data_IF_339725537642
#
_entry.id   IF_339725537642
#
_cell.length_a   1.000
_cell.length_b   1.000
_cell.length_c   1.000
_cell.angle_alpha   90.00
_cell.angle_beta   90.00
_cell.angle_gamma   90.00
#
_symmetry.space_group_name_H-M   'P 1'
#
loop_
_entity.id
_entity.type
_entity.pdbx_description
1 polymer ?
#
# COMPACT_ATOMS: atom_id res chain seq x y z
N UNK A 1 -63.79 20.74 -2.24
CA UNK A 1 -62.75 19.31 -1.70
C UNK A 1 -61.28 19.38 -2.66
N UNK A 2 -60.52 19.89 -2.65
CA UNK A 2 -59.17 19.34 -3.11
C UNK A 2 -58.27 18.78 -2.52
N UNK A 3 -58.02 17.59 -3.20
CA UNK A 3 -56.93 16.35 -2.36
C UNK A 3 -55.96 17.34 -2.79
N UNK A 4 -54.94 17.39 -2.30
CA UNK A 4 -53.49 17.79 -2.60
C UNK A 4 -52.52 16.58 -2.42
N UNK A 5 -52.15 15.90 -3.35
CA UNK A 5 -51.39 14.67 -3.28
C UNK A 5 -49.57 15.25 -3.25
N UNK A 6 -49.33 15.06 -2.28
CA UNK A 6 -48.19 14.96 -1.51
C UNK A 6 -46.86 14.59 -2.31
N UNK A 7 -46.62 14.51 -3.34
CA UNK A 7 -45.38 13.56 -4.12
C UNK A 7 -44.30 13.38 -3.26
N UNK A 8 -44.07 12.23 -2.24
CA UNK A 8 -42.31 12.53 -1.85
C UNK A 8 -41.82 11.44 -2.52
N UNK A 9 -40.45 12.69 -3.71
CA UNK A 9 -39.49 12.27 -3.77
C UNK A 9 -38.45 11.56 -2.99
N UNK A 10 -38.39 10.59 -2.76
CA UNK A 10 -37.19 10.00 -2.30
C UNK A 10 -35.91 10.26 -3.36
N UNK A 11 -35.23 10.95 -3.00
CA UNK A 11 -33.73 10.90 -3.64
C UNK A 11 -32.88 10.03 -2.64
N UNK A 12 -32.62 9.01 -3.59
CA UNK A 12 -31.88 8.05 -3.32
C UNK A 12 -30.78 8.40 -3.23
N UNK A 13 -29.76 9.19 -2.17
CA UNK A 13 -28.24 9.92 -2.74
C UNK A 13 -27.92 8.24 -2.55
N UNK A 14 -27.34 7.51 -3.03
CA UNK A 14 -26.54 6.63 -3.94
C UNK A 14 -24.69 7.38 -2.82
N UNK A 15 -24.42 7.40 -1.78
CA UNK A 15 -22.97 7.56 -0.95
C UNK A 15 -22.15 7.04 -2.67
N UNK A 16 -21.41 7.33 -3.05
CA UNK A 16 -20.74 7.05 -3.96
C UNK A 16 -18.95 7.14 -2.57
N UNK A 17 -19.46 5.93 -2.14
CA UNK A 17 -17.69 6.21 -1.16
C UNK A 17 -16.67 5.65 -2.22
N UNK A 18 -15.71 6.27 -2.49
CA UNK A 18 -14.64 6.01 -3.32
C UNK A 18 -13.85 6.78 -4.08
N UNK A 19 -14.66 7.87 -4.93
CA UNK A 19 -14.05 8.55 -5.73
C UNK A 19 -13.22 9.81 -5.86
N UNK A 20 -12.12 9.65 -4.51
CA UNK A 20 -11.36 10.92 -4.07
C UNK A 20 -10.67 10.82 -5.34
N UNK A 21 -9.99 11.83 -5.38
CA UNK A 21 -9.10 11.78 -7.18
C UNK A 21 -7.54 11.19 -6.83
N UNK A 22 -7.08 10.43 -7.83
CA UNK A 22 -5.99 9.61 -7.06
C UNK A 22 -4.95 10.28 -6.62
N UNK A 23 -3.70 9.74 -5.72
CA UNK A 23 -2.78 10.27 -5.21
C UNK A 23 -2.08 10.76 -6.60
N UNK A 24 -0.97 12.06 -6.32
CA UNK A 24 -0.08 12.22 -7.71
C UNK A 24 1.12 11.08 -7.80
N UNK A 25 1.11 10.16 -6.66
CA UNK A 25 1.95 9.51 -6.56
C UNK A 25 1.64 8.28 -7.19
N UNK A 26 0.13 7.26 -6.61
CA UNK A 26 -0.17 6.56 -7.85
C UNK A 26 -0.81 7.32 -9.34
N UNK A 27 -1.03 8.21 -9.58
CA UNK A 27 -1.35 8.88 -11.18
C UNK A 27 -0.07 8.42 -11.50
N UNK A 28 1.00 9.12 -11.12
CA UNK A 28 2.48 8.71 -11.92
C UNK A 28 2.52 7.56 -12.07
N UNK A 29 2.98 6.79 -11.06
CA UNK A 29 3.00 5.70 -11.30
C UNK A 29 2.53 4.09 -12.48
N UNK A 30 1.43 5.05 -12.53
CA UNK A 30 0.24 4.11 -13.71
C UNK A 30 0.53 4.41 -14.57
N UNK A 31 1.44 5.42 -15.44
CA UNK A 31 2.11 6.12 -16.44
C UNK A 31 3.41 5.66 -17.12
N UNK A 32 4.32 4.82 -15.91
CA UNK A 32 5.27 4.17 -16.04
C UNK A 32 5.56 3.22 -16.81
N UNK A 33 6.55 2.78 -17.36
CA UNK A 33 7.17 1.20 -18.11
C UNK A 33 7.24 0.62 -16.93
N UNK A 34 7.35 -0.61 -17.08
CA UNK A 34 7.88 -1.82 -16.06
C UNK A 34 9.46 -1.27 -15.46
N UNK A 35 10.34 -1.22 -16.64
CA UNK A 35 11.72 -0.61 -15.77
C UNK A 35 11.75 0.88 -14.91
N UNK A 36 10.92 1.45 -15.65
CA UNK A 36 10.73 2.94 -15.05
C UNK A 36 10.20 2.55 -13.84
N UNK A 37 8.77 2.11 -13.08
CA UNK A 37 8.72 1.09 -12.08
C UNK A 37 9.63 1.58 -10.97
N UNK A 38 10.46 0.13 -11.50
CA UNK A 38 11.77 -0.39 -10.63
C UNK A 38 12.59 0.32 -10.29
N UNK A 39 12.85 1.48 -10.94
CA UNK A 39 13.67 2.77 -10.76
C UNK A 39 12.75 3.70 -9.72
N UNK A 40 11.90 4.12 -9.80
CA UNK A 40 11.07 4.46 -9.20
C UNK A 40 10.59 4.42 -8.14
N UNK A 41 10.41 2.95 -7.56
CA UNK A 41 10.70 2.19 -6.41
C UNK A 41 11.95 2.04 -5.57
N UNK A 42 12.92 2.39 -6.21
CA UNK A 42 14.10 1.75 -5.13
C UNK A 42 14.73 3.39 -5.25
N UNK A 43 14.30 4.75 -6.07
CA UNK A 43 14.26 5.86 -5.06
C UNK A 43 13.30 6.04 -3.91
N UNK A 44 12.27 6.09 -4.42
CA UNK A 44 11.22 5.72 -2.98
C UNK A 44 11.30 5.47 -1.56
N UNK A 45 12.03 3.92 -1.61
CA UNK A 45 12.79 3.18 -0.58
C UNK A 45 13.92 4.39 -0.64
N UNK A 46 15.22 4.70 -0.99
CA UNK A 46 15.92 5.15 -0.52
C UNK A 46 15.63 6.61 -0.04
N UNK A 47 14.52 7.44 -0.77
CA UNK A 47 14.09 8.51 -0.07
C UNK A 47 14.03 8.22 1.61
N UNK A 48 12.50 7.17 2.12
CA UNK A 48 12.04 6.84 2.99
C UNK A 48 13.65 6.58 3.91
N UNK A 49 14.27 5.89 3.42
CA UNK A 49 15.31 5.55 4.39
C UNK A 49 16.53 6.17 4.61
N UNK A 50 16.50 7.33 4.05
CA UNK A 50 17.36 8.56 4.28
C UNK A 50 16.63 9.07 5.30
N UNK A 51 15.13 10.00 4.79
CA UNK A 51 14.97 10.46 5.49
C UNK A 51 14.89 9.94 7.30
N UNK A 52 14.39 8.67 7.37
CA UNK A 52 14.62 7.66 8.79
C UNK A 52 16.08 8.08 9.70
N UNK A 53 17.07 8.16 8.81
CA UNK A 53 17.97 8.28 8.62
C UNK A 53 18.97 9.70 9.39
N UNK A 54 17.88 10.35 8.63
CA UNK A 54 18.57 12.25 8.64
C UNK A 54 17.50 12.55 9.93
N UNK A 55 16.42 11.97 10.24
CA UNK A 55 15.36 12.05 11.68
C UNK A 55 16.02 11.71 12.52
N UNK A 56 16.57 10.50 12.36
CA UNK A 56 17.55 9.93 13.83
C UNK A 56 18.95 11.08 13.94
N UNK A 57 19.44 11.19 13.22
CA UNK A 57 20.67 12.07 13.60
C UNK A 57 20.61 13.47 14.05
N UNK A 58 19.24 14.31 13.33
CA UNK A 58 18.90 15.26 13.73
C UNK A 58 18.00 15.45 14.98
N UNK A 59 17.39 14.85 15.25
CA UNK A 59 15.94 15.07 16.19
C UNK A 59 16.36 13.92 17.27
N UNK A 60 17.12 12.51 16.87
CA UNK A 60 17.26 12.07 17.66
C UNK A 60 16.33 10.46 18.11
N UNK A 61 16.64 10.03 19.08
CA UNK A 61 15.21 8.85 19.25
C UNK A 61 13.78 8.81 20.02
N UNK A 62 13.29 8.99 19.48
CA UNK A 62 11.75 9.34 20.18
C UNK A 62 10.85 9.91 19.22
N UNK A 63 9.53 10.06 19.69
CA UNK A 63 8.61 10.47 18.90
C UNK A 63 8.46 10.66 17.52
N UNK A 64 8.35 11.65 16.59
CA UNK A 64 8.35 11.63 15.53
C UNK A 64 9.27 10.61 14.76
N UNK A 65 10.71 10.43 14.91
CA UNK A 65 11.75 9.44 14.75
C UNK A 65 11.26 7.82 15.03
N UNK A 66 10.67 7.64 16.02
CA UNK A 66 9.87 6.25 16.32
C UNK A 66 8.81 6.07 15.34
N UNK A 67 7.54 7.07 15.29
CA UNK A 67 6.65 7.26 14.59
C UNK A 67 6.74 6.67 13.43
N UNK A 68 7.95 7.67 12.56
CA UNK A 68 8.42 7.33 10.97
C UNK A 68 9.14 6.23 11.04
N UNK A 69 9.76 5.71 11.84
CA UNK A 69 9.93 4.15 11.55
C UNK A 69 9.05 3.17 11.67
N UNK A 70 8.27 3.11 12.68
CA UNK A 70 7.06 2.31 12.83
C UNK A 70 5.94 2.32 11.58
N UNK A 71 5.73 3.64 10.89
CA UNK A 71 4.83 3.58 9.71
C UNK A 71 5.42 3.55 8.75
N UNK A 72 6.73 3.71 8.48
CA UNK A 72 7.49 3.87 7.13
C UNK A 72 8.63 3.06 6.72
N UNK A 73 9.85 3.31 7.73
CA UNK A 73 10.92 2.77 7.37
C UNK A 73 11.08 1.59 7.62
N UNK A 74 10.46 0.74 8.86
CA UNK A 74 10.27 -0.57 9.16
C UNK A 74 10.69 -1.68 8.36
N UNK A 75 9.15 -1.31 7.27
CA UNK A 75 9.27 -2.14 5.71
C UNK A 75 10.23 -1.62 5.01
N UNK A 76 10.51 -0.81 5.11
CA UNK A 76 11.82 -0.53 3.83
C UNK A 76 13.01 -1.12 3.88
N UNK A 77 13.51 -0.93 5.42
CA UNK A 77 14.55 -1.96 5.71
C UNK A 77 14.30 -3.10 5.75
N UNK A 78 13.37 -3.60 5.91
CA UNK A 78 13.16 -5.44 5.85
C UNK A 78 13.13 -5.74 3.94
N UNK A 79 12.94 -4.58 3.67
CA UNK A 79 13.13 -4.94 2.00
C UNK A 79 14.62 -5.00 1.38
N UNK A 80 15.32 -3.55 1.80
CA UNK A 80 16.45 -3.75 1.21
C UNK A 80 17.23 -4.71 2.00
N UNK A 81 17.24 -5.00 3.17
CA UNK A 81 17.72 -6.85 3.79
C UNK A 81 17.39 -8.35 3.13
N UNK A 82 16.53 -7.63 2.21
CA UNK A 82 16.12 -9.12 1.56
C UNK A 82 16.13 -8.86 -0.45
N UNK A 83 16.70 -7.89 -0.58
CA UNK A 83 16.66 -7.53 -2.08
C UNK A 83 17.59 -8.71 -2.65
N UNK A 84 18.30 -9.45 -2.38
CA UNK A 84 19.14 -10.48 -2.74
C UNK A 84 18.44 -12.18 -3.11
N UNK A 85 16.87 -11.94 -2.10
CA UNK A 85 16.26 -12.81 -2.57
C UNK A 85 14.34 -12.64 -3.00
N UNK A 86 14.02 -11.32 -3.00
CA UNK A 86 12.94 -10.93 -2.97
C UNK A 86 13.13 -9.57 -4.23
N UNK A 87 12.97 -9.36 -6.31
CA UNK A 87 13.35 -8.86 -6.91
C UNK A 87 12.27 -7.64 -7.08
N UNK A 88 13.28 -6.84 -6.86
CA UNK A 88 12.55 -5.48 -7.36
C UNK A 88 11.42 -5.55 -8.48
N UNK A 89 11.06 -6.39 -9.22
CA UNK A 89 9.91 -6.54 -10.49
C UNK A 89 9.02 -7.46 -9.53
N UNK A 90 9.65 -8.30 -8.69
CA UNK A 90 8.78 -9.08 -8.00
C UNK A 90 7.63 -7.98 -7.28
N UNK A 91 8.11 -7.15 -6.43
CA UNK A 91 7.52 -5.74 -5.94
C UNK A 91 6.67 -4.90 -6.39
N UNK A 92 6.92 -4.03 -7.68
CA UNK A 92 6.54 -3.74 -8.77
C UNK A 92 5.30 -4.46 -9.45
N UNK A 93 5.12 -5.90 -9.31
CA UNK A 93 3.76 -6.68 -10.20
C UNK A 93 2.95 -6.53 -9.21
N UNK A 94 3.25 -6.87 -7.65
CA UNK A 94 2.49 -6.95 -6.73
C UNK A 94 1.89 -5.40 -6.61
N UNK A 95 2.45 -4.40 -6.16
CA UNK A 95 1.57 -2.87 -6.85
C UNK A 95 0.85 -2.68 -8.05
N UNK A 96 1.37 -3.36 -9.05
CA UNK A 96 0.29 -3.35 -10.23
C UNK A 96 -0.95 -4.19 -9.54
N UNK A 97 -0.64 -5.24 -9.44
CA UNK A 97 -1.84 -6.03 -8.97
C UNK A 97 -3.04 -5.35 -8.19
N UNK A 98 -2.38 -4.90 -6.91
CA UNK A 98 -3.14 -3.75 -5.92
C UNK A 98 -3.77 -2.81 -6.38
N UNK A 99 -3.47 -2.16 -7.52
CA UNK A 99 -3.71 -0.73 -8.20
C UNK A 99 -4.76 -1.63 -9.30
N UNK A 100 -4.62 -3.03 -9.84
CA UNK A 100 -6.10 -3.35 -10.55
C UNK A 100 -6.96 -3.63 -10.28
N UNK A 101 -6.78 -3.61 -8.93
CA UNK A 101 -8.41 -4.05 -8.32
C UNK A 101 -9.17 -2.37 -7.89
N UNK A 102 -10.23 -1.73 -8.54
CA UNK A 102 -10.85 -0.90 -8.65
C UNK A 102 -10.94 -0.25 -7.04
N UNK A 103 -11.14 -1.20 -5.87
CA UNK A 103 -11.24 -0.62 -4.77
C UNK A 103 -10.27 -0.15 -3.72
N UNK A 104 -8.74 -0.66 -4.74
CA UNK A 104 -8.00 -0.03 -4.63
C UNK A 104 -7.22 1.00 -5.08
N UNK A 105 -7.70 1.60 -6.07
CA UNK A 105 -7.22 2.47 -7.12
C UNK A 105 -7.14 3.41 -6.23
N UNK A 106 -7.63 4.37 -5.61
CA UNK A 106 -7.73 5.44 -4.26
C UNK A 106 -6.97 5.10 -3.00
N UNK A 107 -6.29 4.29 -3.23
CA UNK A 107 -5.37 3.75 -1.33
C UNK A 107 -4.04 4.63 -1.96
N UNK A 108 -3.51 5.15 -0.59
CA UNK A 108 -1.90 5.65 -0.29
C UNK A 108 -0.75 4.49 -1.22
N UNK A 109 0.06 4.77 -1.48
CA UNK A 109 1.21 4.12 -2.08
C UNK A 109 1.68 3.23 -1.28
N UNK A 110 1.87 3.50 0.22
CA UNK A 110 2.52 2.61 1.43
C UNK A 110 1.82 1.80 1.54
N UNK A 111 0.23 1.91 1.22
CA UNK A 111 -0.28 0.29 1.58
C UNK A 111 -0.50 -0.82 0.60
N UNK A 112 0.13 -0.35 -0.93
CA UNK A 112 0.36 -1.42 -2.02
C UNK A 112 1.87 -1.43 -1.67
N UNK A 113 2.52 -0.88 -1.39
CA UNK A 113 3.68 -1.42 -0.69
C UNK A 113 3.82 -2.51 0.21
N UNK A 114 2.75 -2.32 1.17
CA UNK A 114 3.05 -2.83 2.56
C UNK A 114 2.35 -4.61 1.89
N UNK A 115 1.58 -4.79 0.88
CA UNK A 115 0.80 -5.33 0.35
C UNK A 115 1.36 -5.93 -0.73
N UNK A 116 2.24 -5.72 -1.37
CA UNK A 116 3.53 -6.00 -2.39
C UNK A 116 4.35 -7.05 -1.53
N UNK A 117 4.96 -6.42 -0.76
CA UNK A 117 5.92 -6.97 0.45
C UNK A 117 5.59 -8.23 1.21
N UNK A 118 4.33 -8.26 1.55
CA UNK A 118 4.00 -9.65 2.57
C UNK A 118 3.89 -10.35 1.26
N UNK A 119 3.42 -10.33 0.22
CA UNK A 119 3.03 -11.46 -0.97
C UNK A 119 4.43 -11.33 -1.53
N UNK A 120 5.29 -10.61 -1.93
CA UNK A 120 6.69 -10.98 -1.91
C UNK A 120 7.05 -12.92 -1.28
N UNK A 121 6.85 -12.10 0.40
CA UNK A 121 7.47 -12.94 1.18
C UNK A 121 6.71 -14.07 1.61
N UNK A 122 5.59 -14.29 0.94
CA UNK A 122 4.82 -15.55 1.05
C UNK A 122 4.86 -16.59 0.17
N UNK A 123 5.11 -17.68 1.14
CA UNK A 123 5.26 -19.37 0.19
C UNK A 123 4.19 -19.32 -0.21
N UNK A 124 4.24 -20.00 -1.52
CA UNK A 124 2.96 -20.22 -2.43
C UNK A 124 3.48 -20.22 -3.63
N UNK A 125 3.36 -20.92 -4.75
CA UNK A 125 3.43 -21.33 -6.53
C UNK A 125 2.61 -20.19 -6.59
N UNK A 126 2.01 -20.06 -6.48
CA UNK A 126 0.56 -18.94 -7.22
C UNK A 126 0.19 -18.08 -6.25
N UNK A 127 -0.94 -17.44 -6.96
CA UNK A 127 -1.54 -16.24 -6.05
C UNK A 127 -2.61 -16.67 -4.65
N UNK A 128 -3.57 -18.11 -5.59
CA UNK A 128 -4.06 -18.51 -4.13
C UNK A 128 -3.72 -18.96 -3.08
N UNK A 129 -2.90 -20.14 -3.02
CA UNK A 129 -1.81 -20.40 -2.09
C UNK A 129 -1.18 -19.36 -1.11
N UNK A 130 -0.61 -18.12 -1.94
CA UNK A 130 0.04 -17.10 -1.57
C UNK A 130 -0.39 -16.65 0.17
N UNK A 131 -1.83 -16.50 -0.97
CA UNK A 131 -3.43 -15.73 -0.01
C UNK A 131 -3.13 -16.69 1.46
N UNK A 132 -3.46 -17.82 0.79
CA UNK A 132 -4.11 -18.12 2.27
C UNK A 132 -3.01 -19.19 3.17
N UNK A 133 -1.99 -18.58 2.48
CA UNK A 133 -0.51 -18.67 3.80
C UNK A 133 -0.60 -17.01 4.29
N UNK A 134 -1.18 -16.32 3.83
CA UNK A 134 -0.93 -15.04 4.31
C UNK A 134 -2.20 -14.99 5.58
N UNK A 135 -3.55 -15.65 4.80
CA UNK A 135 -4.59 -15.67 5.79
C UNK A 135 -4.28 -16.40 6.90
N UNK A 136 -3.71 -17.74 6.62
CA UNK A 136 -3.19 -18.63 8.07
C UNK A 136 -2.02 -17.69 9.39
N UNK A 137 -1.37 -17.33 8.85
CA UNK A 137 -0.48 -16.44 9.75
C UNK A 137 -1.30 -15.40 10.32
N UNK A 138 -2.07 -14.46 9.60
CA UNK A 138 -2.94 -13.83 10.60
C UNK A 138 -3.79 -14.85 12.06
N UNK A 139 -4.05 -15.68 11.64
CA UNK A 139 -4.37 -16.43 12.51
C UNK A 139 -4.26 -17.27 13.72
N UNK A 140 -2.94 -17.17 13.59
CA UNK A 140 -1.95 -17.42 14.76
C UNK A 140 -1.47 -16.10 15.96
N UNK A 141 -2.34 -16.27 16.66
CA UNK A 141 -2.15 -15.84 17.72
C UNK A 141 -0.79 -15.73 18.65
N UNK A 142 -0.19 -14.78 18.57
CA UNK A 142 1.23 -14.63 19.15
C UNK A 142 1.35 -15.16 20.77
N UNK A 143 2.54 -16.32 20.69
CA UNK A 143 2.69 -17.16 21.85
C UNK A 143 3.34 -15.94 22.75
N UNK A 144 2.85 -15.82 23.70
CA UNK A 144 3.00 -14.97 24.88
C UNK A 144 4.56 -15.67 25.88
#
# INVERSE_FOLDING_TARGET
MRVITLLFFFTLTFSQEGSGPLSPVVTYWKTLAQDEKEIFLFSYLTQVYETHSELKNSVGYGGITEWYYDNRAEMVYGIFDRLEIVRMSEIVRWIDEFYSHSDYANRPFVEALEFSYRFAEASGSNMLEKYENLQFNRIKPGKD
#
